data_IF_062579901146
#
_entry.id   IF_062579901146
#
_cell.length_a   1.000
_cell.length_b   1.000
_cell.length_c   1.000
_cell.angle_alpha   90.00
_cell.angle_beta   90.00
_cell.angle_gamma   90.00
#
_symmetry.space_group_name_H-M   'P 1'
#
loop_
_entity.id
_entity.type
_entity.pdbx_description
1 polymer ?
#
# COMPACT_ATOMS: atom_id res chain seq x y z
N UNK A 1 10.99 17.32 -9.86
CA UNK A 1 10.97 17.23 -8.57
C UNK A 1 11.67 16.01 -7.92
N UNK A 2 12.27 15.61 -6.63
CA UNK A 2 12.50 14.69 -5.82
C UNK A 2 12.19 13.96 -5.22
N UNK A 3 12.14 12.42 -4.64
CA UNK A 3 11.03 11.95 -3.65
C UNK A 3 12.26 11.05 -2.76
N UNK A 4 11.95 11.35 -1.38
CA UNK A 4 12.75 10.29 -0.88
C UNK A 4 12.09 9.10 -0.20
N UNK A 5 12.57 8.23 -0.09
CA UNK A 5 12.00 6.84 0.23
C UNK A 5 11.47 6.42 1.52
N UNK A 6 10.34 6.39 2.09
CA UNK A 6 10.59 6.29 3.19
C UNK A 6 10.77 5.43 3.73
N UNK A 7 11.11 4.61 5.39
CA UNK A 7 11.04 3.87 6.09
C UNK A 7 9.41 3.05 5.81
N UNK A 8 8.76 2.37 5.73
CA UNK A 8 7.56 2.34 5.47
C UNK A 8 7.39 0.70 5.84
N UNK A 9 6.20 0.18 6.78
CA UNK A 9 5.66 -1.09 6.71
C UNK A 9 4.48 -1.23 5.31
N UNK A 10 4.61 -1.13 4.21
CA UNK A 10 3.63 -1.44 3.24
C UNK A 10 2.90 -2.69 3.44
N UNK A 11 2.58 -3.51 4.04
CA UNK A 11 1.77 -4.53 4.86
C UNK A 11 0.78 -3.72 5.74
N UNK A 12 1.02 -3.10 6.71
CA UNK A 12 0.40 -2.33 7.58
C UNK A 12 -0.05 -0.89 6.95
N UNK A 13 0.53 -0.38 5.85
CA UNK A 13 -0.28 0.45 5.08
C UNK A 13 -1.63 0.44 4.45
N UNK A 14 -1.62 -1.04 3.83
CA UNK A 14 -2.57 -2.08 3.47
C UNK A 14 -3.59 -2.48 4.16
N UNK A 15 -3.35 -2.81 5.23
CA UNK A 15 -4.19 -2.73 6.31
C UNK A 15 -5.37 -1.63 6.82
N UNK A 16 -3.72 -0.60 7.09
CA UNK A 16 -5.06 0.52 7.68
C UNK A 16 -6.22 1.19 6.77
N UNK A 17 -5.29 1.11 5.51
CA UNK A 17 -6.11 1.43 4.18
C UNK A 17 -7.53 0.73 4.22
N UNK A 18 -7.55 -0.61 4.09
CA UNK A 18 -8.82 -1.79 4.41
C UNK A 18 -9.37 -1.18 5.11
N UNK A 19 -9.27 -1.05 6.03
CA UNK A 19 -10.11 -0.67 7.86
C UNK A 19 -10.29 0.89 7.39
N UNK A 20 -9.86 1.97 6.76
CA UNK A 20 -10.04 3.38 6.78
C UNK A 20 -11.26 3.44 5.52
N UNK A 21 -11.63 1.80 4.49
CA UNK A 21 -12.69 2.20 3.86
C UNK A 21 -13.59 1.26 4.06
N UNK A 22 -13.77 0.49 5.33
CA UNK A 22 -14.84 -0.34 6.06
C UNK A 22 -14.50 -0.87 5.11
N UNK A 23 -14.05 -2.01 4.44
CA UNK A 23 -13.71 -3.28 3.61
C UNK A 23 -13.22 -4.21 4.87
N UNK A 24 -13.81 -5.41 3.85
CA UNK A 24 -13.52 -6.35 5.17
C UNK A 24 -12.27 -7.43 4.63
N UNK A 25 -11.09 -8.07 5.21
CA UNK A 25 -10.59 -8.81 4.51
C UNK A 25 -10.69 -10.15 3.79
N UNK A 26 -12.35 -10.80 3.95
CA UNK A 26 -12.84 -11.26 3.32
C UNK A 26 -13.08 -10.78 1.64
N UNK A 27 -13.73 -9.22 1.85
CA UNK A 27 -13.86 -8.69 0.45
C UNK A 27 -12.43 -8.51 -0.24
N UNK A 28 -11.69 -8.51 0.44
CA UNK A 28 -10.07 -8.31 -0.44
C UNK A 28 -9.55 -9.74 -0.96
N UNK A 29 -10.11 -10.26 -0.06
CA UNK A 29 -9.43 -11.85 -0.88
C UNK A 29 -10.03 -12.40 -1.62
N UNK A 30 -11.45 -12.16 -2.04
CA UNK A 30 -12.01 -12.33 -2.95
C UNK A 30 -11.66 -11.33 -4.11
N UNK A 31 -11.07 -9.85 -4.09
CA UNK A 31 -10.80 -8.97 -5.57
C UNK A 31 -10.03 -8.86 -6.00
N UNK A 32 -8.33 -10.12 -5.02
CA UNK A 32 -7.16 -10.79 -5.89
C UNK A 32 -7.03 -11.85 -5.63
N UNK A 33 -8.37 -12.86 -5.52
CA UNK A 33 -8.22 -13.77 -5.74
C UNK A 33 -7.04 -14.87 -4.82
N UNK A 34 -7.69 -14.73 -3.35
CA UNK A 34 -6.20 -15.23 -2.90
C UNK A 34 -7.25 -15.98 -1.50
N UNK A 35 -6.40 -16.68 -0.86
CA UNK A 35 -7.02 -16.63 0.29
C UNK A 35 -6.56 -15.82 1.80
N UNK A 36 -8.17 -15.67 2.52
CA UNK A 36 -7.62 -14.48 4.19
C UNK A 36 -6.04 -15.21 4.67
N UNK A 37 -5.87 -16.39 4.39
CA UNK A 37 -4.60 -16.36 5.25
C UNK A 37 -3.94 -15.90 4.90
N UNK A 38 -3.31 -15.54 3.38
CA UNK A 38 -2.55 -14.73 2.60
C UNK A 38 -2.77 -13.20 2.85
N UNK A 39 -3.92 -13.37 2.96
CA UNK A 39 -4.23 -11.36 3.34
C UNK A 39 -3.29 -11.12 4.60
N UNK A 40 -3.40 -12.13 5.86
CA UNK A 40 -3.53 -11.91 7.01
C UNK A 40 -1.45 -12.25 6.76
N UNK A 41 -1.45 -12.96 6.18
CA UNK A 41 0.12 -12.92 5.75
C UNK A 41 1.10 -11.19 5.23
N UNK A 42 0.30 -10.90 4.22
CA UNK A 42 0.53 -9.58 3.57
C UNK A 42 0.71 -8.53 4.60
N UNK A 43 -0.36 -8.42 5.48
CA UNK A 43 0.17 -7.42 6.60
C UNK A 43 1.35 -7.57 7.48
N UNK A 44 1.83 -8.56 7.52
CA UNK A 44 3.18 -8.28 8.24
C UNK A 44 3.99 -8.22 7.70
N UNK A 45 3.95 -8.21 6.27
CA UNK A 45 5.30 -7.94 5.47
C UNK A 45 5.44 -6.26 5.44
N UNK A 46 6.76 -6.22 5.41
CA UNK A 46 7.40 -4.86 5.24
C UNK A 46 7.19 -4.64 4.09
N UNK A 47 7.64 -5.49 3.06
CA UNK A 47 7.10 -5.05 1.63
C UNK A 47 6.53 -6.17 0.93
N UNK A 48 6.00 -5.67 -0.20
CA UNK A 48 5.50 -6.52 -1.35
C UNK A 48 5.89 -6.38 -2.49
N UNK A 49 5.79 -7.07 -3.53
CA UNK A 49 6.64 -7.02 -4.82
C UNK A 49 5.15 -6.22 -5.16
N UNK A 50 5.67 -5.35 -6.27
CA UNK A 50 5.40 -4.44 -6.96
C UNK A 50 3.80 -4.96 -7.74
N UNK A 51 4.11 -6.08 -8.40
CA UNK A 51 3.04 -6.55 -8.84
C UNK A 51 1.92 -6.37 -8.03
N UNK A 52 1.87 -7.52 -7.11
CA UNK A 52 0.77 -7.32 -5.60
C UNK A 52 -0.01 -6.54 -5.35
N UNK A 53 1.29 -5.55 -4.97
CA UNK A 53 1.11 -4.07 -4.62
C UNK A 53 -0.12 -2.99 -5.48
N UNK A 54 0.05 -3.40 -6.78
CA UNK A 54 -0.67 -2.67 -7.71
C UNK A 54 -1.84 -3.36 -8.05
N UNK A 55 -1.93 -4.34 -8.06
CA UNK A 55 -3.58 -4.88 -7.86
C UNK A 55 -4.01 -4.56 -6.65
N UNK A 56 -3.68 -4.60 -5.96
CA UNK A 56 -4.16 -4.08 -4.19
C UNK A 56 -5.14 -2.59 -4.48
N UNK A 57 -3.06 -1.73 -4.82
CA UNK A 57 -4.23 -0.25 -5.36
C UNK A 57 -4.71 -0.06 -6.52
N UNK A 58 -4.83 -0.95 -7.17
CA UNK A 58 -6.33 -0.91 -8.35
C UNK A 58 -7.62 -1.10 -7.72
N UNK A 59 -7.65 -2.21 -6.85
CA UNK A 59 -8.42 -2.81 -6.03
C UNK A 59 -9.40 -1.91 -5.51
N UNK A 60 -8.59 -1.24 -4.37
CA UNK A 60 -8.48 -0.35 -3.19
C UNK A 60 -8.66 1.14 -3.79
N UNK A 61 -8.65 1.35 -4.49
CA UNK A 61 -8.42 2.99 -5.62
C UNK A 61 -7.70 3.61 -4.63
N UNK A 62 -6.27 3.32 -4.54
CA UNK A 62 -5.38 4.20 -3.75
C UNK A 62 -3.85 3.87 -4.15
N UNK A 63 -3.15 4.94 -4.49
CA UNK A 63 -2.20 4.67 -4.73
C UNK A 63 -0.91 4.93 -4.05
N UNK A 64 -0.72 3.36 -3.55
CA UNK A 64 0.24 2.89 -2.06
C UNK A 64 2.00 3.09 -3.04
N UNK A 65 2.09 3.54 -4.00
CA UNK A 65 3.50 3.69 -4.11
C UNK A 65 3.56 4.96 -3.70
N UNK A 66 2.70 5.82 -3.88
CA UNK A 66 2.84 7.04 -3.81
C UNK A 66 3.32 7.35 -2.07
N UNK A 67 2.36 7.03 -1.47
CA UNK A 67 2.51 6.70 0.06
C UNK A 67 3.99 6.32 0.64
N UNK A 68 4.76 5.50 -0.46
CA UNK A 68 6.01 4.94 -0.10
C UNK A 68 7.11 5.99 0.03
N UNK A 69 6.81 7.40 -0.53
CA UNK A 69 7.95 8.65 -0.75
C UNK A 69 7.45 9.70 -0.66
N UNK A 70 8.06 10.58 0.07
CA UNK A 70 7.90 11.99 0.62
C UNK A 70 8.91 12.78 -0.37
N UNK A 71 8.10 14.23 -0.65
CA UNK A 71 8.53 14.86 -1.22
C UNK A 71 10.24 15.33 -0.57
N UNK A 72 11.31 15.83 -1.39
CA UNK A 72 12.47 16.59 -0.47
C UNK A 72 11.79 17.92 -0.83
N UNK A 73 11.86 18.60 0.61
CA UNK A 73 11.67 20.18 0.86
C UNK A 73 12.59 20.86 0.12
N UNK A 74 14.09 20.43 -0.39
CA UNK A 74 15.03 21.75 -0.82
C UNK A 74 14.04 21.82 -2.56
N UNK A 75 13.39 20.49 -2.84
CA UNK A 75 13.11 20.28 -4.57
C UNK A 75 11.82 21.33 -4.18
N UNK A 76 11.01 21.71 -2.98
CA UNK A 76 9.87 22.49 -3.39
C UNK A 76 10.28 24.23 -2.85
N UNK A 77 11.67 24.56 -1.86
CA UNK A 77 11.94 25.85 -2.33
C UNK A 77 12.70 26.24 -3.78
N UNK A 78 13.26 25.01 -4.21
CA UNK A 78 13.86 25.54 -5.67
C UNK A 78 13.13 25.56 -6.26
N UNK A 79 12.12 25.42 -6.82
CA UNK A 79 10.64 25.43 -8.25
C UNK A 79 9.98 26.92 -8.44
#
# INVERSE_FOLDING_TARGET
>A
MHFIMKDVHVGKMVHDELRRQGRTVNWLAEQIYCEKSNIYKLFRRKSIDLEQLMKISEVLDHNFLRDCYEENPFDLVNQ
#
